data_IF_130626319283
#
_entry.id   IF_130626319283
#
_cell.length_a   1.000
_cell.length_b   1.000
_cell.length_c   1.000
_cell.angle_alpha   90.00
_cell.angle_beta   90.00
_cell.angle_gamma   90.00
#
_symmetry.space_group_name_H-M   'P 1'
#
loop_
_entity.id
_entity.type
_entity.pdbx_description
1 polymer ?
#
# COMPACT_ATOMS: atom_id res chain seq x y z
N UNK A 1 -37.31 -18.16 14.72
CA UNK A 1 -38.69 -18.24 13.21
C UNK A 1 -38.53 -16.83 12.89
N UNK A 2 -37.57 -16.23 11.84
CA UNK A 2 -38.09 -15.70 10.93
C UNK A 2 -39.14 -15.50 10.25
N UNK A 3 -40.14 -14.08 10.44
CA UNK A 3 -41.42 -13.79 10.11
C UNK A 3 -41.47 -14.09 8.39
N UNK A 4 -42.07 -14.55 7.80
CA UNK A 4 -41.77 -14.59 6.44
C UNK A 4 -41.72 -13.44 5.47
N UNK A 5 -41.98 -12.36 6.31
CA UNK A 5 -42.30 -11.22 5.51
C UNK A 5 -40.54 -10.93 5.35
N UNK A 6 -39.39 -11.21 6.14
CA UNK A 6 -38.33 -10.92 6.09
C UNK A 6 -37.50 -11.60 4.93
N UNK A 7 -37.90 -12.20 4.42
CA UNK A 7 -37.59 -13.45 3.29
C UNK A 7 -36.93 -12.68 2.05
N UNK A 8 -38.07 -11.66 1.53
CA UNK A 8 -37.29 -10.75 0.59
C UNK A 8 -36.13 -10.14 0.76
N UNK A 9 -36.48 -9.56 2.03
CA UNK A 9 -35.19 -8.43 2.16
C UNK A 9 -34.22 -9.39 2.48
N UNK A 10 -33.85 -10.08 2.95
CA UNK A 10 -33.01 -11.18 3.42
C UNK A 10 -32.30 -11.39 1.83
N UNK A 11 -33.42 -11.96 1.10
CA UNK A 11 -32.85 -11.93 -0.31
C UNK A 11 -31.91 -11.14 -1.01
N UNK A 12 -32.80 -9.46 -0.82
CA UNK A 12 -32.07 -8.74 -1.50
C UNK A 12 -30.98 -8.38 -1.36
N UNK A 13 -30.91 -8.41 0.13
CA UNK A 13 -29.46 -8.28 0.51
C UNK A 13 -28.20 -9.02 0.30
N UNK A 14 -28.31 -10.32 0.06
CA UNK A 14 -27.57 -11.30 -0.32
C UNK A 14 -27.23 -11.21 -2.19
N UNK A 15 -28.29 -10.37 -3.07
CA UNK A 15 -28.43 -10.46 -4.27
C UNK A 15 -27.44 -8.84 -4.46
N UNK A 16 -27.02 -8.28 -3.52
CA UNK A 16 -26.49 -6.87 -3.61
C UNK A 16 -24.95 -7.47 -3.70
N UNK A 17 -24.36 -8.19 -3.98
CA UNK A 17 -23.34 -8.69 -3.77
C UNK A 17 -23.03 -9.30 -4.91
N UNK A 18 -24.29 -9.63 -5.93
CA UNK A 18 -24.13 -9.56 -7.41
C UNK A 18 -24.37 -8.48 -8.33
N UNK A 19 -25.73 -7.52 -7.69
CA UNK A 19 -26.21 -6.90 -8.18
C UNK A 19 -26.33 -5.42 -7.68
N UNK A 20 -24.99 -5.03 -7.67
CA UNK A 20 -24.42 -3.91 -6.11
C UNK A 20 -25.28 -2.42 -6.91
N UNK A 21 -24.94 -2.30 -8.14
CA UNK A 21 -25.81 -1.21 -8.42
C UNK A 21 -27.37 -1.10 -8.72
N UNK A 22 -28.01 -2.01 -8.64
CA UNK A 22 -29.61 -2.16 -8.52
C UNK A 22 -30.03 -2.19 -7.02
N UNK A 23 -28.97 -2.89 -6.25
CA UNK A 23 -29.62 -3.08 -4.05
C UNK A 23 -29.27 -2.74 -3.23
N UNK A 24 -27.47 -1.83 -3.53
CA UNK A 24 -27.44 -1.48 -2.63
C UNK A 24 -28.11 -0.07 -2.40
N UNK A 25 -28.09 0.91 -3.34
CA UNK A 25 -28.73 2.37 -3.15
C UNK A 25 -30.20 2.44 -1.71
N UNK A 26 -30.68 1.02 -2.32
CA UNK A 26 -31.95 0.63 -1.65
C UNK A 26 -31.64 0.25 0.34
N UNK A 27 -30.64 -0.38 0.50
CA UNK A 27 -30.24 -0.76 2.02
C UNK A 27 -29.28 -0.01 2.55
N UNK A 28 -28.34 1.27 1.69
CA UNK A 28 -27.27 1.63 1.84
C UNK A 28 -27.25 2.69 1.78
N UNK A 29 -27.65 4.03 2.54
CA UNK A 29 -28.02 5.48 2.10
C UNK A 29 -27.02 6.34 2.67
N UNK A 30 -27.00 5.84 4.20
CA UNK A 30 -26.13 6.60 5.03
C UNK A 30 -24.68 5.74 5.87
N UNK A 31 -24.07 5.99 6.50
CA UNK A 31 -22.92 5.90 6.97
C UNK A 31 -23.62 4.40 8.19
N UNK A 32 -24.68 5.06 9.20
CA UNK A 32 -25.81 3.96 9.59
C UNK A 32 -25.54 2.90 8.96
N UNK A 33 -26.30 2.91 7.62
CA UNK A 33 -27.23 1.78 7.09
C UNK A 33 -25.65 1.16 6.58
N UNK A 34 -24.87 1.53 6.26
CA UNK A 34 -23.80 1.05 5.85
C UNK A 34 -23.24 -0.11 7.12
N UNK A 35 -23.24 0.50 8.02
CA UNK A 35 -23.04 -0.17 9.71
C UNK A 35 -23.96 -1.18 9.49
N UNK A 36 -25.22 -0.99 9.80
CA UNK A 36 -26.09 -1.97 9.97
C UNK A 36 -26.01 -2.95 9.02
N UNK A 37 -25.52 -2.84 7.69
CA UNK A 37 -25.64 -3.83 6.69
C UNK A 37 -24.31 -4.13 6.39
N UNK A 38 -23.08 -4.32 7.04
CA UNK A 38 -21.59 -4.37 6.90
C UNK A 38 -21.43 -5.78 6.91
N UNK A 39 -22.33 -6.61 7.18
CA UNK A 39 -22.03 -8.28 7.09
C UNK A 39 -21.99 -8.64 5.47
N UNK A 40 -23.17 -7.89 4.64
CA UNK A 40 -22.88 -8.42 3.59
C UNK A 40 -22.74 -7.25 2.87
N UNK A 41 -21.94 -6.07 2.91
CA UNK A 41 -21.30 -5.40 2.26
C UNK A 41 -19.87 -5.81 2.25
N UNK A 42 -19.52 -6.05 3.43
CA UNK A 42 -18.39 -6.87 3.43
C UNK A 42 -17.73 -8.04 2.56
N UNK A 43 -18.89 -8.84 2.20
CA UNK A 43 -18.62 -9.85 1.28
C UNK A 43 -18.43 -9.77 -0.23
N UNK A 44 -18.74 -8.09 -0.72
CA UNK A 44 -18.18 -7.90 -2.17
C UNK A 44 -16.59 -7.78 -2.86
N UNK A 45 -16.75 -8.46 -4.03
CA UNK A 45 -15.67 -8.33 -5.01
C UNK A 45 -15.05 -7.11 -5.15
N UNK A 46 -13.92 -6.26 -5.14
CA UNK A 46 -13.93 -5.25 -5.16
C UNK A 46 -14.40 -4.67 -6.55
N UNK A 47 -15.69 -4.39 -6.56
CA UNK A 47 -16.65 -4.16 -8.10
C UNK A 47 -15.97 -2.64 -7.73
N UNK A 48 -16.16 -2.01 -8.58
CA UNK A 48 -15.83 -0.40 -9.10
C UNK A 48 -16.90 0.59 -8.44
N UNK A 49 -18.12 0.24 -9.04
CA UNK A 49 -19.26 0.73 -9.09
C UNK A 49 -19.73 1.08 -7.07
N UNK A 50 -19.63 -0.53 -6.90
CA UNK A 50 -19.80 -0.47 -5.25
C UNK A 50 -18.87 0.37 -4.27
N UNK A 51 -17.38 -0.08 -4.79
CA UNK A 51 -16.60 0.94 -3.90
C UNK A 51 -16.82 2.40 -4.13
N UNK A 52 -17.20 2.64 -4.87
CA UNK A 52 -17.15 4.33 -4.95
C UNK A 52 -18.58 4.83 -4.51
N UNK A 53 -19.40 4.06 -4.55
CA UNK A 53 -20.74 4.57 -3.77
C UNK A 53 -20.68 4.40 -2.53
N UNK A 54 -19.98 3.57 -1.77
CA UNK A 54 -19.82 3.56 -0.41
C UNK A 54 -18.59 4.48 0.25
N UNK A 55 -18.07 4.43 -0.82
CA UNK A 55 -17.03 5.94 -0.52
C UNK A 55 -17.83 7.46 -0.71
N UNK A 56 -18.53 7.59 -1.06
CA UNK A 56 -19.55 8.74 -1.23
C UNK A 56 -20.41 8.66 -0.19
N UNK A 57 -21.30 7.84 0.29
CA UNK A 57 -21.62 7.38 1.53
C UNK A 57 -21.18 8.01 3.03
N UNK A 58 -20.00 7.59 2.83
CA UNK A 58 -18.77 7.92 4.05
C UNK A 58 -18.12 9.18 3.86
N UNK A 59 -17.68 9.84 2.68
CA UNK A 59 -17.34 11.06 2.57
C UNK A 59 -18.09 12.44 2.72
N UNK A 60 -19.65 11.82 2.79
CA UNK A 60 -20.75 12.79 2.50
C UNK A 60 -20.76 12.96 4.40
N UNK A 61 -21.06 11.55 4.84
CA UNK A 61 -20.98 12.26 6.00
C UNK A 61 -19.88 12.55 7.18
N UNK A 62 -18.59 12.18 6.57
CA UNK A 62 -17.68 12.76 6.74
C UNK A 62 -17.13 14.27 6.95
N UNK A 63 -17.95 14.71 5.52
CA UNK A 63 -18.28 16.44 5.23
C UNK A 63 -19.41 17.07 6.02
N UNK A 64 -20.29 16.61 6.26
CA UNK A 64 -21.40 17.17 7.16
C UNK A 64 -21.14 16.94 8.63
N UNK A 65 -19.96 16.38 9.19
CA UNK A 65 -19.54 16.52 10.53
C UNK A 65 -20.38 15.46 11.47
N UNK A 66 -21.20 14.52 10.67
CA UNK A 66 -22.02 13.30 11.40
C UNK A 66 -21.26 12.45 11.72
N UNK A 67 -21.52 12.07 13.33
CA UNK A 67 -21.06 11.06 14.21
C UNK A 67 -21.44 9.66 13.48
N UNK A 68 -20.96 8.58 13.30
CA UNK A 68 -21.43 7.23 12.75
C UNK A 68 -19.95 6.06 13.69
N UNK A 69 -20.04 5.00 13.35
CA UNK A 69 -19.33 4.27 13.80
C UNK A 69 -17.78 4.04 12.54
N UNK A 70 -16.99 5.19 12.68
CA UNK A 70 -15.90 5.76 11.63
C UNK A 70 -15.21 3.82 11.24
N UNK A 71 -14.65 3.64 12.74
CA UNK A 71 -13.55 2.22 12.84
C UNK A 71 -14.46 1.05 11.49
N UNK A 72 -15.52 0.94 11.92
CA UNK A 72 -16.59 -0.26 11.00
C UNK A 72 -16.44 -0.17 9.98
N UNK A 73 -17.00 1.11 9.67
CA UNK A 73 -17.32 1.83 7.96
C UNK A 73 -16.31 1.37 7.49
N UNK A 74 -15.14 2.26 8.08
CA UNK A 74 -13.64 2.58 6.76
C UNK A 74 -12.91 0.64 7.00
N UNK A 75 -13.69 -0.62 8.13
CA UNK A 75 -12.93 -1.94 7.68
C UNK A 75 -13.81 -2.35 6.65
N UNK A 76 -15.25 -1.96 6.14
CA UNK A 76 -16.11 -2.55 5.41
C UNK A 76 -15.15 -1.95 3.94
N UNK A 77 -15.27 -0.81 3.90
CA UNK A 77 -13.73 -0.76 2.24
C UNK A 77 -12.74 -0.89 2.31
N UNK A 78 -11.86 -1.09 3.48
CA UNK A 78 -10.77 -1.44 3.37
C UNK A 78 -10.65 -2.92 3.18
N UNK A 79 -12.04 -4.09 4.04
CA UNK A 79 -11.95 -5.49 3.18
C UNK A 79 -12.14 -5.37 1.71
N UNK A 80 -12.97 -4.50 1.33
CA UNK A 80 -13.40 -4.77 -0.22
C UNK A 80 -12.14 -4.47 -1.00
N UNK A 81 -11.23 -3.52 -0.51
CA UNK A 81 -9.99 -2.65 -1.01
C UNK A 81 -9.07 -4.05 -0.96
N UNK A 82 -9.02 -4.44 -0.18
CA UNK A 82 -8.06 -5.90 -0.23
C UNK A 82 -7.74 -6.57 -0.78
N UNK A 83 -9.22 -7.08 -1.30
CA UNK A 83 -9.23 -8.44 -1.54
C UNK A 83 -9.42 -8.25 -3.38
N UNK A 84 -8.52 -6.89 -3.88
CA UNK A 84 -8.29 -6.66 -5.08
C UNK A 84 -7.14 -7.31 -5.53
N UNK A 85 -6.70 -7.32 -6.16
CA UNK A 85 -5.45 -8.30 -6.99
C UNK A 85 -4.19 -7.41 -6.81
N UNK A 86 -3.32 -7.75 -6.90
CA UNK A 86 -2.67 -6.73 -6.21
C UNK A 86 -1.96 -5.44 -7.54
N UNK A 87 -1.95 -6.14 -8.60
CA UNK A 87 -1.64 -5.43 -9.87
C UNK A 87 -2.41 -4.64 -10.70
N UNK A 88 -3.93 -4.75 -9.70
CA UNK A 88 -5.00 -3.93 -10.13
C UNK A 88 -4.99 -2.13 -9.70
N UNK A 89 -4.50 -1.39 -10.44
CA UNK A 89 -4.52 0.36 -10.17
C UNK A 89 -5.89 0.38 -10.19
N UNK A 90 -6.81 1.03 -8.94
CA UNK A 90 -7.83 1.59 -9.75
C UNK A 90 -8.70 2.96 -10.29
N UNK A 91 -9.25 3.18 -10.49
CA UNK A 91 -9.95 4.14 -11.35
C UNK A 91 -9.30 5.64 -10.54
N UNK A 92 -8.95 6.60 -10.98
CA UNK A 92 -7.98 7.76 -10.10
C UNK A 92 -9.32 8.40 -9.78
N UNK A 93 -10.53 8.64 -9.97
CA UNK A 93 -11.51 9.26 -9.48
C UNK A 93 -11.98 8.02 -8.24
N UNK A 94 -11.85 6.93 -7.89
CA UNK A 94 -11.98 5.90 -6.43
C UNK A 94 -10.68 6.19 -5.76
N UNK A 95 -9.61 6.27 -6.44
CA UNK A 95 -8.38 6.86 -5.57
C UNK A 95 -8.45 7.97 -4.73
N UNK A 96 -9.32 8.99 -5.76
CA UNK A 96 -9.01 10.51 -5.36
C UNK A 96 -9.87 10.49 -3.64
N UNK A 97 -11.01 10.12 -3.91
CA UNK A 97 -12.02 9.23 -2.91
C UNK A 97 -11.27 9.00 -1.54
N UNK A 98 -10.36 7.34 -1.65
CA UNK A 98 -9.70 7.11 -1.03
C UNK A 98 -8.69 7.69 -0.25
N UNK A 99 -8.04 8.74 -1.12
CA UNK A 99 -6.81 9.54 -0.44
C UNK A 99 -7.22 10.70 0.55
N UNK A 100 -8.61 10.84 -0.19
CA UNK A 100 -9.49 11.91 0.69
C UNK A 100 -9.66 11.36 2.14
N UNK A 101 -10.23 10.19 2.38
CA UNK A 101 -10.33 9.65 3.53
C UNK A 101 -9.49 9.39 4.18
N UNK A 102 -7.91 8.92 3.46
CA UNK A 102 -6.70 8.99 3.95
C UNK A 102 -6.20 10.13 4.58
N UNK A 103 -6.04 11.36 4.25
CA UNK A 103 -6.10 12.48 4.69
C UNK A 103 -6.71 12.80 5.70
N UNK A 104 -8.25 12.61 5.86
CA UNK A 104 -9.44 12.90 7.05
C UNK A 104 -8.85 12.14 8.19
N UNK A 105 -8.37 10.74 8.41
CA UNK A 105 -8.18 10.01 9.19
C UNK A 105 -6.88 9.18 9.63
N UNK A 106 -5.37 9.53 8.77
CA UNK A 106 -3.98 8.69 9.40
C UNK A 106 -3.57 9.50 10.05
N UNK A 107 -4.28 10.62 10.50
CA UNK A 107 -3.81 11.20 12.21
C UNK A 107 -4.76 11.26 13.00
N UNK A 108 -5.72 10.28 12.81
CA UNK A 108 -6.83 9.76 14.02
C UNK A 108 -6.34 9.39 15.51
N UNK A 109 -6.71 10.03 16.19
CA UNK A 109 -5.93 9.24 17.97
C UNK A 109 -6.17 7.66 18.04
N UNK A 110 -7.63 7.30 17.38
CA UNK A 110 -7.29 5.51 17.28
C UNK A 110 -6.26 4.77 16.15
N UNK A 111 -5.43 4.07 16.92
CA UNK A 111 -4.20 3.57 16.09
C UNK A 111 -4.99 2.45 14.77
N UNK A 112 -6.59 2.11 15.28
CA UNK A 112 -7.32 1.13 14.10
C UNK A 112 -7.41 1.73 13.18
N UNK A 113 -8.37 3.29 13.52
CA UNK A 113 -8.99 3.96 12.24
C UNK A 113 -7.53 4.06 11.17
N UNK A 114 -6.19 4.57 12.17
CA UNK A 114 -5.21 4.86 11.33
C UNK A 114 -4.40 3.31 10.27
N UNK A 115 -4.50 2.76 11.08
CA UNK A 115 -4.05 1.25 10.32
C UNK A 115 -5.20 0.54 9.21
N UNK A 116 -6.41 0.82 9.78
CA UNK A 116 -7.40 1.02 8.61
C UNK A 116 -6.97 1.69 7.57
N UNK A 117 -7.44 3.27 7.46
CA UNK A 117 -7.37 3.77 6.24
C UNK A 117 -5.86 3.83 5.70
N UNK A 118 -4.33 3.37 5.83
CA UNK A 118 -3.45 3.00 5.90
C UNK A 118 -3.26 2.53 4.58
N UNK A 119 -4.29 1.15 3.90
CA UNK A 119 -4.25 -0.06 3.73
C UNK A 119 -5.23 1.01 2.09
N UNK A 120 -5.97 2.26 2.44
CA UNK A 120 -6.34 2.85 1.13
C UNK A 120 -5.51 3.16 -0.35
N UNK A 121 -4.22 3.41 0.13
CA UNK A 121 -3.60 3.92 -0.85
C UNK A 121 -2.48 3.15 -0.91
N UNK A 122 -2.78 1.66 -0.26
CA UNK A 122 -1.06 0.63 -0.29
C UNK A 122 -1.22 -0.30 -1.93
N UNK A 123 -0.20 0.35 -2.46
CA UNK A 123 0.18 -0.69 -3.40
C UNK A 123 -0.47 0.40 -4.77
N UNK A 124 -0.72 1.66 -4.56
CA UNK A 124 -1.48 2.86 -5.84
C UNK A 124 -0.47 3.48 -6.33
N UNK A 125 -0.22 3.60 -7.58
CA UNK A 125 0.68 4.53 -7.87
C UNK A 125 -0.34 6.04 -7.63
N UNK A 126 0.55 6.90 -6.98
CA UNK A 126 -0.18 8.29 -6.45
C UNK A 126 0.36 9.38 -7.39
N UNK A 127 -0.55 10.46 -7.39
CA UNK A 127 -0.08 11.73 -8.66
C UNK A 127 0.86 12.19 -7.84
N UNK A 128 1.53 13.07 -8.13
CA UNK A 128 1.90 14.36 -7.67
C UNK A 128 1.61 15.09 -6.38
N UNK A 129 0.61 15.50 -6.96
CA UNK A 129 -0.27 16.29 -4.94
C UNK A 129 -0.35 15.39 -4.34
N UNK A 130 -1.01 14.08 -4.45
CA UNK A 130 -0.99 13.57 -3.24
C UNK A 130 0.25 13.07 -2.96
N UNK A 131 1.80 12.97 -3.76
CA UNK A 131 2.94 12.77 -3.11
C UNK A 131 3.69 13.72 -2.60
N UNK A 132 2.94 14.88 -3.12
CA UNK A 132 3.92 16.36 -2.57
C UNK A 132 2.94 16.31 -0.75
N UNK A 133 1.63 15.68 -0.77
CA UNK A 133 1.36 15.92 0.55
C UNK A 133 1.86 14.94 1.29
N UNK A 134 2.17 13.72 0.98
CA UNK A 134 2.72 12.47 2.06
C UNK A 134 4.06 13.01 2.07
N UNK A 135 4.67 13.74 1.50
CA UNK A 135 5.87 14.26 1.97
C UNK A 135 6.08 15.57 2.62
N UNK A 136 5.24 16.20 2.89
CA UNK A 136 4.76 17.50 3.71
C UNK A 136 4.38 16.83 5.50
N UNK A 137 3.95 15.50 5.19
CA UNK A 137 3.72 15.09 6.24
C UNK A 137 4.00 13.71 7.01
N UNK A 138 4.97 13.56 6.14
CA UNK A 138 5.44 12.47 6.61
C UNK A 138 6.16 11.89 7.96
N UNK A 139 6.72 13.04 8.69
CA UNK A 139 7.17 13.24 10.19
C UNK A 139 5.94 13.00 11.02
N UNK A 140 4.63 13.55 10.46
CA UNK A 140 3.75 13.24 11.44
C UNK A 140 2.93 11.77 12.15
N UNK A 141 3.27 10.45 11.02
CA UNK A 141 3.04 9.01 10.65
C UNK A 141 3.82 8.08 10.18
N UNK A 142 4.27 7.08 10.71
CA UNK A 142 4.91 5.77 10.20
C UNK A 142 4.18 5.36 8.72
N UNK A 143 2.95 5.51 9.35
CA UNK A 143 2.31 4.96 7.68
C UNK A 143 2.44 6.04 6.60
N UNK A 144 2.49 7.06 6.74
CA UNK A 144 2.71 8.13 5.53
C UNK A 144 4.42 7.57 5.40
N UNK A 145 5.33 7.46 5.84
CA UNK A 145 6.54 7.18 5.55
C UNK A 145 6.67 5.81 4.90
N UNK A 146 5.71 4.74 5.48
CA UNK A 146 5.66 3.41 4.47
C UNK A 146 4.84 3.34 3.30
N UNK A 147 4.25 4.72 3.02
CA UNK A 147 3.79 5.00 1.62
C UNK A 147 4.78 5.58 0.94
N UNK A 148 5.75 6.38 1.65
CA UNK A 148 6.74 6.86 0.50
C UNK A 148 7.91 5.95 0.05
N UNK A 149 8.19 5.31 1.63
CA UNK A 149 9.37 3.99 1.32
C UNK A 149 8.90 3.02 0.45
N UNK A 150 7.56 2.91 0.66
CA UNK A 150 7.05 1.50 -0.23
C UNK A 150 6.08 1.62 -1.59
N UNK A 151 6.37 2.97 -1.90
CA UNK A 151 5.43 3.39 -3.15
C UNK A 151 5.88 2.34 -4.04
N UNK A 152 5.02 1.84 -4.88
CA UNK A 152 5.10 0.48 -6.13
C UNK A 152 6.07 0.92 -7.13
N UNK A 153 5.78 2.62 -8.04
CA UNK A 153 6.75 2.41 -8.69
C UNK A 153 7.64 3.72 -8.36
N UNK A 154 9.12 3.74 -9.47
CA UNK A 154 9.63 5.26 -9.22
C UNK A 154 9.48 6.30 -9.36
N UNK A 155 9.76 7.23 -8.56
CA UNK A 155 8.98 8.68 -8.80
C UNK A 155 10.01 9.44 -8.24
N UNK A 156 10.00 11.04 -9.63
CA UNK A 156 11.04 11.85 -8.82
C UNK A 156 11.39 12.66 -7.75
N UNK A 157 9.67 13.07 -7.42
CA UNK A 157 9.51 13.59 -5.87
C UNK A 157 10.04 12.55 -5.04
N UNK A 158 9.28 11.56 -4.59
CA UNK A 158 10.23 10.58 -3.81
C UNK A 158 11.37 10.15 -3.92
N UNK A 159 12.16 10.40 -5.19
CA UNK A 159 13.72 10.12 -5.04
C UNK A 159 14.64 11.20 -4.46
N UNK A 160 13.65 12.46 -5.22
CA UNK A 160 14.37 14.07 -4.46
C UNK A 160 14.12 14.11 -2.93
N UNK A 161 12.87 13.28 -2.31
CA UNK A 161 12.79 13.74 -1.07
C UNK A 161 13.36 12.37 -0.16
N UNK A 162 13.82 11.50 -1.13
CA UNK A 162 14.78 10.16 -0.69
C UNK A 162 16.24 11.14 -0.45
N UNK A 163 16.69 11.57 -0.97
CA UNK A 163 18.41 12.56 -1.19
C UNK A 163 18.28 13.22 -0.01
N UNK A 164 17.36 14.17 0.12
CA UNK A 164 17.18 15.24 1.89
C UNK A 164 17.12 14.38 2.66
N UNK A 165 16.39 13.56 2.84
CA UNK A 165 16.12 12.11 3.79
C UNK A 165 17.59 11.87 4.39
N UNK A 166 18.73 10.84 3.01
CA UNK A 166 19.57 10.48 3.30
C UNK A 166 20.39 11.54 3.48
N UNK A 167 20.82 12.71 3.15
CA UNK A 167 21.85 13.89 3.54
C UNK A 167 21.37 14.02 5.54
N UNK A 168 19.93 14.31 5.77
CA UNK A 168 19.96 14.92 6.81
C UNK A 168 20.14 13.90 7.95
N UNK A 169 20.65 12.17 7.33
CA UNK A 169 20.61 11.13 8.39
C UNK A 169 19.88 10.55 8.96
N UNK A 170 18.06 11.05 8.06
CA UNK A 170 16.74 10.52 8.92
C UNK A 170 16.77 8.93 8.71
N UNK A 171 15.86 8.22 9.28
CA UNK A 171 15.27 6.90 9.26
C UNK A 171 16.75 5.64 9.26
N UNK A 172 17.34 5.77 9.91
CA UNK A 172 18.32 4.64 9.88
C UNK A 172 18.48 3.44 10.03
N UNK A 173 17.26 2.74 11.08
CA UNK A 173 16.73 2.05 10.85
C UNK A 173 16.21 1.08 9.84
N UNK A 174 16.00 2.47 9.00
CA UNK A 174 15.29 1.58 7.40
C UNK A 174 16.19 2.48 6.15
N UNK A 175 17.34 2.19 6.78
CA UNK A 175 18.23 2.96 5.61
C UNK A 175 18.71 2.41 4.44
N UNK A 176 18.58 0.52 4.36
CA UNK A 176 18.20 0.05 2.91
C UNK A 176 16.76 0.44 2.04
N UNK A 177 15.65 1.01 2.93
CA UNK A 177 14.54 1.13 1.79
C UNK A 177 15.09 2.21 1.61
N UNK A 178 15.73 3.32 2.25
CA UNK A 178 15.80 4.83 1.78
C UNK A 178 16.83 4.77 0.36
N UNK A 179 17.75 3.98 0.89
CA UNK A 179 18.82 3.77 -0.54
C UNK A 179 18.03 3.07 -1.75
N UNK A 180 17.55 1.96 -1.36
CA UNK A 180 16.47 1.84 -2.35
C UNK A 180 15.66 2.37 -3.40
N UNK A 181 15.11 3.92 -3.43
CA UNK A 181 14.60 4.57 -3.62
C UNK A 181 15.40 5.69 -4.43
N UNK A 182 16.89 5.29 -3.83
CA UNK A 182 17.58 6.29 -4.88
C UNK A 182 17.87 5.19 -5.79
N UNK A 183 18.59 3.92 -5.80
CA UNK A 183 19.22 2.85 -7.28
C UNK A 183 18.32 3.17 -7.92
N UNK A 184 19.16 3.43 -9.15
CA UNK A 184 18.79 3.63 -10.89
C UNK A 184 19.26 2.23 -11.30
N UNK A 185 20.37 2.46 -12.33
CA UNK A 185 21.11 1.86 -13.08
C UNK A 185 22.15 1.36 -12.25
N UNK A 186 22.62 2.26 -10.99
CA UNK A 186 23.70 2.24 -10.11
C UNK A 186 23.30 2.06 -8.37
N UNK A 187 24.40 2.10 -7.23
CA UNK A 187 24.03 2.42 -6.34
C UNK A 187 24.79 3.77 -6.47
N UNK A 188 24.25 5.32 -6.07
CA UNK A 188 24.58 6.11 -5.84
C UNK A 188 26.11 6.26 -5.45
N UNK A 189 27.36 7.01 -5.70
CA UNK A 189 28.21 6.86 -5.41
C UNK A 189 28.43 7.66 -4.04
N UNK A 190 27.86 8.62 -3.82
CA UNK A 190 27.66 9.42 -2.07
C UNK A 190 26.71 8.59 -1.40
N UNK A 191 26.35 7.02 -1.62
CA UNK A 191 25.68 6.73 -0.85
C UNK A 191 27.12 5.48 0.16
N UNK A 192 28.12 5.57 -0.40
CA UNK A 192 29.60 4.97 0.05
C UNK A 192 29.53 3.80 0.51
N UNK A 193 30.90 3.18 1.12
CA UNK A 193 30.88 1.98 1.65
C UNK A 193 30.14 1.94 2.64
N UNK A 194 28.69 1.46 2.82
CA UNK A 194 27.83 0.91 3.47
C UNK A 194 27.58 -0.50 3.92
N UNK A 195 27.31 -1.58 5.26
CA UNK A 195 26.95 -2.46 5.12
C UNK A 195 26.26 -3.14 4.17
N UNK A 196 27.52 -4.17 3.23
CA UNK A 196 26.85 -4.76 2.21
C UNK A 196 25.62 -5.50 2.60
N UNK A 197 25.12 -5.90 3.60
CA UNK A 197 23.58 -6.47 4.28
C UNK A 197 22.81 -5.54 3.61
N UNK A 198 22.70 -4.51 4.40
CA UNK A 198 22.10 -2.75 3.61
C UNK A 198 21.84 -2.59 2.36
N UNK A 199 23.18 -3.03 1.37
CA UNK A 199 22.92 -3.06 -0.21
C UNK A 199 22.42 -4.06 -0.35
N UNK A 200 22.07 -4.90 0.02
CA UNK A 200 21.39 -5.78 -0.58
C UNK A 200 20.11 -5.90 -0.37
N UNK A 201 19.76 -5.83 1.00
CA UNK A 201 18.36 -5.16 0.74
C UNK A 201 17.85 -4.30 0.16
N UNK A 202 18.79 -2.75 0.06
CA UNK A 202 18.52 -1.69 -0.93
C UNK A 202 17.97 -2.42 -2.18
N UNK A 203 18.69 -3.20 -2.45
CA UNK A 203 18.63 -3.63 -4.08
C UNK A 203 17.07 -4.23 -4.37
N UNK A 204 17.07 -4.80 -3.14
CA UNK A 204 15.83 -5.81 -3.41
C UNK A 204 14.35 -4.82 -2.84
N UNK A 205 14.80 -3.69 -2.44
CA UNK A 205 13.58 -2.29 -2.06
C UNK A 205 13.90 -1.59 -4.10
N UNK A 206 14.60 -1.84 -4.20
CA UNK A 206 15.08 -0.68 -5.34
C UNK A 206 13.77 -1.60 -6.40
N UNK A 207 13.13 0.37 -7.14
CA UNK A 207 12.22 0.44 -8.31
C UNK A 207 12.55 0.10 -9.30
N UNK A 208 13.31 -0.93 -9.58
CA UNK A 208 13.80 -1.14 -11.06
C UNK A 208 13.61 -2.68 -11.57
N UNK A 209 14.10 -2.90 -12.95
CA UNK A 209 13.48 -4.32 -13.59
C UNK A 209 14.40 -5.59 -12.96
N UNK A 210 13.66 -6.69 -12.67
CA UNK A 210 14.38 -7.86 -12.01
C UNK A 210 16.10 -7.65 -12.89
N UNK A 211 16.57 -7.70 -14.12
CA UNK A 211 17.38 -7.31 -14.76
C UNK A 211 18.59 -7.10 -14.09
N UNK A 212 18.17 -5.60 -13.86
CA UNK A 212 18.91 -4.79 -13.45
C UNK A 212 19.50 -4.99 -11.54
N UNK A 213 18.34 -5.60 -10.85
CA UNK A 213 18.10 -5.95 -9.48
C UNK A 213 19.70 -7.46 -9.71
N UNK A 214 19.12 -8.41 -10.35
CA UNK A 214 20.32 -9.10 -11.07
C UNK A 214 22.06 -8.87 -10.70
N UNK A 215 22.07 -8.06 -11.89
CA UNK A 215 23.20 -7.23 -12.00
C UNK A 215 23.76 -6.68 -10.71
N UNK A 216 23.16 -5.92 -10.30
CA UNK A 216 23.62 -5.01 -8.41
C UNK A 216 23.74 -6.13 -8.11
N UNK A 217 23.09 -7.28 -7.36
CA UNK A 217 23.49 -8.12 -6.40
C UNK A 217 25.11 -8.80 -6.90
N UNK A 218 25.11 -9.15 -7.98
CA UNK A 218 26.18 -9.99 -8.49
C UNK A 218 27.45 -9.21 -8.42
N UNK A 219 26.97 -8.22 -9.03
CA UNK A 219 27.96 -6.65 -8.89
C UNK A 219 28.66 -6.53 -7.74
N UNK A 220 27.72 -6.34 -6.44
CA UNK A 220 27.95 -5.75 -5.20
C UNK A 220 27.66 -7.23 -3.86
N UNK A 221 28.13 -8.24 -4.73
CA UNK A 221 28.14 -9.73 -3.97
C UNK A 221 29.45 -9.60 -3.03
N UNK A 222 29.51 -10.03 -2.02
CA UNK A 222 30.34 -10.41 -0.57
C UNK A 222 29.90 -11.25 -0.25
N UNK A 223 30.85 -12.22 0.52
CA UNK A 223 30.78 -13.39 1.84
C UNK A 223 30.06 -13.13 2.95
N UNK A 224 30.60 -11.98 2.84
CA UNK A 224 30.26 -11.01 4.08
C UNK A 224 28.19 -10.82 4.63
N UNK A 225 27.90 -10.52 3.62
CA UNK A 225 26.41 -10.50 3.51
C UNK A 225 25.76 -11.82 2.49
N UNK A 226 26.28 -12.87 2.76
CA UNK A 226 26.03 -14.47 2.02
C UNK A 226 24.17 -14.44 2.15
N UNK A 227 23.62 -14.36 4.00
CA UNK A 227 23.07 -14.88 4.11
C UNK A 227 21.67 -14.11 3.82
N UNK A 228 21.78 -12.45 3.57
CA UNK A 228 21.29 -11.46 3.08
C UNK A 228 20.64 -11.69 1.71
N UNK A 229 21.93 -12.12 1.27
CA UNK A 229 21.84 -12.61 -0.50
C UNK A 229 20.78 -13.67 -0.50
N UNK A 230 20.91 -14.90 0.20
CA UNK A 230 20.18 -15.94 0.00
C UNK A 230 18.66 -15.40 0.21
N UNK A 231 18.15 -14.28 1.37
CA UNK A 231 16.80 -14.55 1.50
C UNK A 231 16.57 -13.73 0.72
N UNK A 232 17.35 -12.63 -0.08
CA UNK A 232 16.87 -11.89 -1.44
C UNK A 232 16.60 -12.46 -2.30
N UNK A 233 17.67 -13.93 -2.97
CA UNK A 233 17.28 -14.26 -3.81
C UNK A 233 16.25 -15.49 -4.11
N UNK A 234 16.19 -16.09 -2.42
CA UNK A 234 14.84 -16.34 -2.47
C UNK A 234 13.20 -15.68 -2.46
N UNK A 235 13.18 -14.85 -2.06
CA UNK A 235 12.14 -13.69 -2.52
C UNK A 235 11.76 -13.36 -3.59
N UNK A 236 13.20 -13.05 -4.62
CA UNK A 236 12.68 -12.68 -6.11
C UNK A 236 12.98 -13.69 -6.83
N UNK A 237 12.88 -15.23 -6.43
CA UNK A 237 13.57 -16.27 -7.41
C UNK A 237 14.22 -16.12 -8.46
N UNK A 238 15.65 -15.82 -7.79
CA UNK A 238 16.87 -15.05 -8.69
C UNK A 238 18.07 -16.40 -8.36
N UNK A 239 17.64 -17.67 -8.78
CA UNK A 239 18.71 -18.80 -8.93
C UNK A 239 20.03 -18.46 -9.68
N UNK A 240 20.04 -17.92 -10.56
CA UNK A 240 21.35 -17.21 -11.21
C UNK A 240 22.09 -16.62 -10.92
N UNK A 241 21.92 -15.39 -9.14
CA UNK A 241 22.83 -14.95 -8.72
C UNK A 241 23.20 -16.15 -7.60
N UNK A 242 22.82 -17.17 -6.68
CA UNK A 242 22.98 -17.82 -6.25
C UNK A 242 24.07 -19.05 -7.11
N UNK A 243 24.14 -19.51 -8.14
CA UNK A 243 24.82 -20.27 -9.12
C UNK A 243 26.20 -19.31 -9.50
N UNK A 244 26.03 -17.78 -9.54
CA UNK A 244 27.10 -17.10 -9.56
C UNK A 244 27.91 -17.15 -8.21
N UNK A 245 27.61 -16.86 -7.53
CA UNK A 245 28.16 -16.80 -5.85
C UNK A 245 28.56 -18.25 -5.52
N UNK A 246 27.90 -19.13 -5.49
CA UNK A 246 28.89 -20.20 -5.80
C UNK A 246 29.96 -20.78 -6.65
N UNK A 247 30.33 -20.18 -8.09
CA UNK A 247 31.09 -20.05 -8.44
C UNK A 247 32.33 -19.02 -7.99
N UNK A 248 31.46 -17.87 -7.04
CA UNK A 248 32.73 -17.12 -6.86
C UNK A 248 33.17 -17.95 -5.76
N UNK A 249 33.05 -18.92 -4.69
CA UNK A 249 33.38 -19.26 -3.45
C UNK A 249 34.24 -20.49 -4.12
N UNK A 250 33.85 -21.28 -5.19
CA UNK A 250 34.73 -22.12 -5.51
C UNK A 250 35.93 -21.90 -5.95
N UNK A 251 35.87 -20.45 -6.37
CA UNK A 251 37.54 -20.12 -7.23
C UNK A 251 38.65 -19.20 -6.22
N UNK A 252 38.00 -19.27 -5.26
CA UNK A 252 39.07 -18.74 -3.87
C UNK A 252 39.46 -19.86 -3.12
#
# INVERSE_FOLDING_TARGET
>A
MAQDSDVPELLEKHLMRFYPERFLPNHVRTARDLFDNRRFVREFACDEFALKYLLDVIIEAVQDGERFRTLDCLRVIRDIVKRRPSELQLGCRTLDRLFFLYRAFIFHRNADVRWCVSWFVKDQVLDDDKIRWLISNYKKSKHVVDRLLLHPCRHPLITDWAAKVWEAGEFRDRRSQVIGLLISDDIPPFVGETDNTAIIWAIYYARVTDEVKRQLLMKHFSFDGIDALLEVCNRLDYPSVLEFALDAAHRR
#
